data_IF_116138661400
#
_entry.id   IF_116138661400
#
_cell.length_a   1.000
_cell.length_b   1.000
_cell.length_c   1.000
_cell.angle_alpha   90.00
_cell.angle_beta   90.00
_cell.angle_gamma   90.00
#
_symmetry.space_group_name_H-M   'P 1'
#
loop_
_entity.id
_entity.type
_entity.pdbx_description
1 polymer ?
#
# COMPACT_ATOMS: atom_id res chain seq x y z
N UNK A 1 26.09 11.85 61.64
CA UNK A 1 24.67 11.31 60.64
C UNK A 1 25.13 10.79 59.17
N UNK A 2 25.06 9.94 58.59
CA UNK A 2 25.09 9.81 57.32
C UNK A 2 24.03 9.41 57.06
N UNK A 3 23.15 10.36 55.99
CA UNK A 3 22.68 9.92 55.03
C UNK A 3 22.51 9.31 53.98
N UNK A 4 21.93 8.00 53.89
CA UNK A 4 22.23 7.27 52.22
C UNK A 4 21.41 7.76 51.51
N UNK A 5 22.14 8.41 50.49
CA UNK A 5 21.53 8.68 49.08
C UNK A 5 20.71 7.85 48.36
N UNK A 6 19.84 7.86 47.51
CA UNK A 6 19.09 6.53 46.88
C UNK A 6 19.74 6.22 45.78
N UNK A 7 20.34 4.95 46.16
CA UNK A 7 20.91 4.42 44.65
C UNK A 7 19.98 4.21 43.65
N UNK A 8 20.21 4.91 42.65
CA UNK A 8 19.51 5.05 41.24
C UNK A 8 20.18 3.96 40.30
N UNK A 9 19.40 3.10 40.04
CA UNK A 9 19.89 1.38 39.82
C UNK A 9 20.18 2.25 38.18
N UNK A 10 21.13 1.88 37.40
CA UNK A 10 21.48 2.48 36.18
C UNK A 10 20.75 1.59 34.68
N UNK A 11 20.04 0.56 35.23
CA UNK A 11 19.66 -0.88 33.99
C UNK A 11 17.82 -0.31 34.22
N UNK A 12 17.26 0.56 35.15
CA UNK A 12 16.15 1.22 35.23
C UNK A 12 15.98 2.50 33.68
N UNK A 13 16.79 3.41 33.78
CA UNK A 13 16.69 3.74 32.50
C UNK A 13 17.27 3.06 31.42
N UNK A 14 18.20 2.02 30.85
CA UNK A 14 18.18 1.18 30.19
C UNK A 14 16.77 0.30 29.42
N UNK A 15 15.75 0.07 30.34
CA UNK A 15 14.88 -0.66 30.59
C UNK A 15 13.02 0.37 29.73
N UNK A 16 13.72 1.51 30.59
CA UNK A 16 12.86 2.66 29.97
C UNK A 16 12.83 3.16 28.65
N UNK A 17 14.31 3.11 28.34
CA UNK A 17 14.75 3.37 26.67
C UNK A 17 14.30 2.23 25.90
N UNK A 18 14.39 1.24 26.27
CA UNK A 18 14.33 0.20 25.17
C UNK A 18 12.67 0.08 25.39
N UNK A 19 11.92 0.62 25.87
CA UNK A 19 10.48 0.60 26.11
C UNK A 19 10.01 1.37 25.19
N UNK A 20 10.21 2.95 25.41
CA UNK A 20 10.34 3.85 24.73
C UNK A 20 10.74 3.35 23.21
N UNK A 21 11.52 2.72 23.11
CA UNK A 21 12.17 2.21 21.51
C UNK A 21 11.04 1.28 20.60
N UNK A 22 10.85 0.52 21.85
CA UNK A 22 9.51 -0.75 21.32
C UNK A 22 8.37 0.19 20.92
N UNK A 23 8.08 1.01 22.22
CA UNK A 23 6.92 1.87 22.09
C UNK A 23 6.71 2.75 20.79
N UNK A 24 8.19 2.84 20.57
CA UNK A 24 8.11 4.18 19.04
C UNK A 24 7.89 3.25 17.55
N UNK A 25 6.33 3.70 17.38
CA UNK A 25 6.13 3.25 15.87
C UNK A 25 6.49 3.92 14.48
N UNK A 26 7.65 4.64 14.80
CA UNK A 26 8.23 4.97 13.69
C UNK A 26 10.12 5.35 13.79
N UNK A 27 10.85 4.33 14.53
CA UNK A 27 12.38 4.32 14.29
C UNK A 27 12.44 3.24 12.92
N UNK A 28 11.51 2.41 12.65
CA UNK A 28 11.68 1.82 11.02
C UNK A 28 11.12 3.16 10.02
N UNK A 29 12.43 3.57 9.52
CA UNK A 29 11.94 4.72 8.75
C UNK A 29 10.96 4.46 7.50
N UNK A 30 10.28 5.33 7.35
CA UNK A 30 8.75 5.04 6.10
C UNK A 30 9.31 4.26 4.90
N UNK A 31 8.72 3.03 4.89
CA UNK A 31 9.26 2.04 4.30
C UNK A 31 9.89 2.33 2.59
N UNK A 32 10.81 2.65 2.07
CA UNK A 32 11.27 3.66 1.42
C UNK A 32 10.84 2.52 -0.16
N UNK A 33 10.50 3.00 -0.80
CA UNK A 33 10.56 1.91 -2.41
C UNK A 33 11.08 2.79 -3.62
N UNK A 34 12.44 2.60 -3.85
CA UNK A 34 12.83 2.87 -4.97
C UNK A 34 14.09 2.04 -5.48
N UNK A 35 14.20 2.29 -7.07
CA UNK A 35 14.94 0.96 -7.42
C UNK A 35 16.13 1.91 -8.30
N UNK A 36 17.26 1.44 -7.50
CA UNK A 36 18.41 2.50 -8.38
C UNK A 36 18.49 1.72 -9.68
N UNK A 37 18.60 0.03 -10.38
CA UNK A 37 19.08 -0.44 -11.29
C UNK A 37 17.35 -0.48 -11.74
N UNK A 38 17.17 -0.39 -13.21
CA UNK A 38 15.77 -0.96 -13.58
C UNK A 38 15.97 -2.25 -13.35
N UNK A 39 14.50 -2.65 -12.83
CA UNK A 39 14.31 -4.66 -12.73
C UNK A 39 13.41 -4.59 -13.81
N UNK A 40 12.90 -3.84 -14.78
CA UNK A 40 12.09 -4.30 -15.99
C UNK A 40 13.09 -4.13 -17.17
N UNK A 41 13.30 -5.64 -17.32
CA UNK A 41 13.53 -5.80 -18.59
C UNK A 41 13.71 -5.34 -20.09
N UNK A 42 14.26 -5.83 -20.77
CA UNK A 42 13.89 -5.26 -22.40
C UNK A 42 12.94 -6.20 -23.58
N UNK A 43 13.02 -7.72 -22.69
CA UNK A 43 12.16 -8.68 -23.23
C UNK A 43 10.84 -9.29 -22.91
N UNK A 44 10.46 -8.45 -21.75
CA UNK A 44 9.40 -8.59 -21.27
C UNK A 44 7.98 -8.66 -22.04
N UNK A 45 7.59 -8.00 -23.54
CA UNK A 45 6.53 -8.12 -24.48
C UNK A 45 7.29 -9.60 -24.84
N UNK A 46 8.41 -9.91 -25.08
CA UNK A 46 8.37 -11.06 -25.79
C UNK A 46 8.05 -12.50 -24.94
N UNK A 47 8.39 -12.03 -23.64
CA UNK A 47 7.99 -13.20 -22.14
C UNK A 47 6.32 -13.50 -22.49
N UNK A 48 5.73 -12.42 -22.30
CA UNK A 48 4.20 -11.91 -22.27
C UNK A 48 3.39 -12.61 -23.43
N UNK A 49 3.86 -12.47 -24.46
CA UNK A 49 3.53 -13.09 -25.77
C UNK A 49 3.79 -14.19 -26.01
N UNK A 50 4.66 -14.92 -25.59
CA UNK A 50 4.36 -16.51 -25.52
C UNK A 50 3.81 -17.26 -24.64
N UNK A 51 3.27 -16.34 -23.65
CA UNK A 51 2.63 -17.38 -22.35
C UNK A 51 1.30 -17.15 -23.19
N UNK A 52 0.96 -15.72 -23.69
CA UNK A 52 -0.37 -15.51 -24.62
C UNK A 52 -0.49 -16.39 -25.72
N UNK A 53 0.17 -17.31 -26.21
CA UNK A 53 0.45 -17.90 -27.35
C UNK A 53 0.10 -19.53 -27.25
N UNK A 54 -0.14 -19.80 -25.78
CA UNK A 54 -0.35 -21.05 -25.09
C UNK A 54 -1.74 -20.94 -23.96
N UNK A 55 -2.60 -19.93 -24.20
CA UNK A 55 -3.57 -19.48 -23.02
C UNK A 55 -4.82 -18.97 -24.18
N UNK A 56 -5.74 -19.84 -23.39
CA UNK A 56 -7.43 -19.25 -23.20
C UNK A 56 -7.54 -18.27 -22.98
N UNK A 57 -7.55 -17.47 -24.21
CA UNK A 57 -7.80 -16.07 -24.54
C UNK A 57 -8.50 -14.95 -23.13
N UNK A 58 -9.66 -15.71 -23.29
CA UNK A 58 -10.73 -15.28 -22.63
C UNK A 58 -10.88 -16.16 -20.85
N UNK A 59 -9.75 -16.95 -20.42
CA UNK A 59 -9.65 -17.06 -18.94
C UNK A 59 -10.15 -15.79 -18.21
N UNK A 60 -10.83 -16.23 -17.54
CA UNK A 60 -11.69 -15.36 -16.39
C UNK A 60 -10.62 -15.11 -15.29
N UNK A 61 -9.90 -14.01 -15.19
CA UNK A 61 -9.07 -13.01 -14.29
C UNK A 61 -10.33 -11.78 -13.46
N UNK A 62 -9.80 -11.52 -12.47
CA UNK A 62 -10.31 -10.19 -12.52
C UNK A 62 -9.30 -8.43 -11.99
N UNK A 63 -9.86 -7.68 -12.41
CA UNK A 63 -9.21 -6.59 -12.98
C UNK A 63 -9.58 -5.55 -11.80
N UNK A 64 -8.41 -4.33 -10.88
CA UNK A 64 -9.25 -3.40 -10.28
C UNK A 64 -9.99 -2.53 -11.06
N UNK A 65 -11.58 -2.20 -10.94
CA UNK A 65 -12.34 -1.88 -11.56
C UNK A 65 -12.26 0.17 -10.71
N UNK A 66 -11.86 0.39 -9.75
CA UNK A 66 -12.18 1.82 -8.85
C UNK A 66 -10.50 1.96 -8.20
N UNK A 67 -10.00 1.53 -8.99
CA UNK A 67 -8.38 1.88 -8.77
C UNK A 67 -8.24 3.42 -9.16
N UNK A 68 -7.76 3.84 -8.03
CA UNK A 68 -7.60 5.34 -8.21
C UNK A 68 -6.17 5.87 -9.52
N UNK A 69 -7.02 6.69 -10.34
CA UNK A 69 -6.31 6.85 -11.49
C UNK A 69 -5.05 8.25 -10.97
N UNK A 70 -3.88 7.41 -10.57
CA UNK A 70 -2.69 8.19 -10.08
C UNK A 70 -1.25 8.14 -11.35
N UNK A 71 -0.76 9.34 -11.54
CA UNK A 71 0.26 9.53 -12.33
C UNK A 71 1.42 8.56 -12.13
N UNK A 72 1.96 8.85 -10.93
CA UNK A 72 2.99 7.82 -10.29
C UNK A 72 2.73 6.28 -9.67
N UNK A 73 1.39 5.81 -9.40
CA UNK A 73 1.54 5.17 -8.75
C UNK A 73 0.52 3.98 -9.62
N UNK A 74 -0.48 4.62 -10.29
CA UNK A 74 -1.55 4.24 -10.99
C UNK A 74 -1.15 2.75 -11.50
N UNK A 75 0.41 2.54 -12.80
CA UNK A 75 1.20 1.60 -13.08
C UNK A 75 1.74 0.83 -12.70
N UNK A 76 2.14 1.35 -11.16
CA UNK A 76 2.54 0.19 -10.33
C UNK A 76 1.56 -0.67 -9.72
N UNK A 77 0.51 0.04 -9.13
CA UNK A 77 -0.43 -0.60 -8.63
C UNK A 77 -1.17 -1.76 -9.39
N UNK A 78 -1.50 -1.16 -11.03
CA UNK A 78 -1.84 -2.38 -11.42
C UNK A 78 -0.82 -3.53 -11.72
N UNK A 79 0.55 -3.67 -11.55
CA UNK A 79 1.45 -4.61 -11.87
C UNK A 79 1.70 -5.08 -10.83
N UNK A 80 1.75 -4.89 -9.06
CA UNK A 80 1.15 -5.40 -8.38
C UNK A 80 -0.10 -6.32 -8.38
N UNK A 81 -1.11 -6.03 -8.38
CA UNK A 81 -2.34 -6.81 -8.83
C UNK A 81 -1.99 -7.72 -9.52
N UNK A 82 -1.41 -7.51 -11.04
CA UNK A 82 -1.34 -8.36 -12.51
C UNK A 82 -0.53 -9.27 -11.52
N UNK A 83 0.85 -9.05 -10.67
CA UNK A 83 1.56 -10.35 -10.21
C UNK A 83 1.35 -11.18 -9.08
N UNK A 84 0.34 -10.76 -8.43
CA UNK A 84 -0.35 -11.60 -7.32
C UNK A 84 -1.46 -12.75 -8.25
N UNK A 85 -2.28 -12.26 -9.20
CA UNK A 85 -2.36 -13.17 -10.62
C UNK A 85 -1.91 -14.23 -10.98
N UNK A 86 -0.25 -13.91 -11.38
CA UNK A 86 0.61 -14.47 -11.77
C UNK A 86 0.87 -15.59 -10.77
N UNK A 87 0.52 -14.99 -9.62
CA UNK A 87 0.92 -16.28 -8.61
C UNK A 87 -0.39 -17.29 -8.21
N UNK A 88 -1.42 -16.50 -8.51
CA UNK A 88 -2.52 -17.68 -8.07
C UNK A 88 -2.38 -18.61 -8.97
N UNK A 89 -2.49 -17.99 -10.69
CA UNK A 89 -2.85 -18.89 -11.49
C UNK A 89 -1.66 -20.18 -11.66
N UNK A 90 -0.29 -19.67 -11.40
CA UNK A 90 0.69 -20.69 -10.86
C UNK A 90 0.32 -22.17 -10.33
N UNK A 91 -0.67 -21.44 -9.30
CA UNK A 91 -0.63 -22.89 -8.37
C UNK A 91 -1.89 -24.04 -8.90
N UNK A 92 -2.64 -23.44 -10.20
CA UNK A 92 -3.64 -24.44 -10.95
C UNK A 92 -3.26 -24.94 -12.37
N UNK A 93 -2.20 -24.45 -12.83
CA UNK A 93 -1.43 -24.65 -14.06
C UNK A 93 -0.26 -25.85 -14.04
N UNK A 94 -0.91 -26.55 -14.91
CA UNK A 94 0.06 -27.81 -15.14
C UNK A 94 1.42 -27.04 -15.92
N UNK A 95 2.42 -28.58 -15.56
CA UNK A 95 3.91 -28.17 -15.27
C UNK A 95 4.49 -27.36 -16.47
N UNK A 96 4.21 -27.59 -17.95
CA UNK A 96 4.32 -26.63 -18.70
C UNK A 96 4.04 -25.17 -18.95
N UNK A 97 2.89 -24.74 -18.28
CA UNK A 97 2.53 -23.57 -18.29
C UNK A 97 2.58 -22.96 -17.15
N UNK A 98 2.97 -23.54 -16.31
CA UNK A 98 3.88 -23.29 -14.87
C UNK A 98 5.19 -22.35 -15.08
N UNK A 99 5.89 -22.78 -16.19
CA UNK A 99 6.86 -22.46 -16.51
C UNK A 99 6.95 -20.74 -17.22
N UNK A 100 5.36 -21.00 -18.19
CA UNK A 100 5.19 -19.84 -18.73
C UNK A 100 5.21 -18.53 -18.22
N UNK A 101 3.75 -18.81 -17.37
CA UNK A 101 3.57 -17.88 -16.43
C UNK A 101 5.01 -17.57 -15.33
N UNK A 102 5.67 -18.39 -14.54
CA UNK A 102 6.48 -18.06 -13.92
C UNK A 102 7.61 -16.85 -14.60
N UNK A 103 7.55 -17.53 -16.13
CA UNK A 103 8.90 -16.28 -16.97
C UNK A 103 8.23 -15.10 -16.92
N UNK A 104 6.62 -14.75 -16.71
CA UNK A 104 6.41 -13.60 -16.73
C UNK A 104 5.95 -12.75 -15.44
N UNK A 105 5.20 -13.89 -14.60
CA UNK A 105 5.76 -13.43 -13.05
C UNK A 105 7.02 -12.73 -12.63
N UNK A 106 8.41 -13.36 -13.35
CA UNK A 106 9.51 -13.02 -12.75
C UNK A 106 10.08 -11.36 -13.33
N UNK A 107 9.04 -10.98 -15.08
CA UNK A 107 8.90 -10.12 -14.93
C UNK A 107 8.63 -8.97 -14.78
N UNK A 108 7.60 -8.71 -13.44
CA UNK A 108 7.14 -8.12 -12.69
C UNK A 108 7.23 -8.64 -11.08
N UNK A 109 7.90 -9.36 -10.79
CA UNK A 109 8.16 -9.92 -9.59
C UNK A 109 8.80 -8.31 -8.26
N UNK A 110 9.83 -8.04 -9.39
CA UNK A 110 10.16 -6.76 -8.54
C UNK A 110 9.11 -5.51 -7.63
N UNK A 111 7.73 -5.80 -8.10
CA UNK A 111 6.93 -4.85 -7.07
C UNK A 111 6.80 -5.39 -6.03
N UNK A 112 7.27 -6.95 -5.36
CA UNK A 112 6.98 -7.37 -4.14
C UNK A 112 8.43 -7.16 -3.67
N UNK A 113 9.03 -6.61 -4.05
CA UNK A 113 10.63 -6.13 -3.21
C UNK A 113 10.71 -4.56 -2.45
N UNK A 114 9.02 -3.89 -2.50
CA UNK A 114 8.42 -3.15 -1.76
C UNK A 114 7.37 -3.90 -0.63
N UNK A 115 7.76 -2.75 0.88
CA UNK A 115 6.47 -3.71 2.00
C UNK A 115 5.40 -2.74 1.60
N UNK A 116 4.44 -3.34 0.38
CA UNK A 116 3.15 -3.10 0.18
C UNK A 116 2.16 -3.28 1.67
N UNK A 117 1.18 -2.50 1.64
CA UNK A 117 0.04 -3.03 2.49
C UNK A 117 -0.54 -3.51 1.82
N UNK A 118 -1.64 -4.29 2.96
CA UNK A 118 -2.90 -4.76 2.14
C UNK A 118 -3.96 -4.25 1.39
N UNK A 119 -4.44 -4.95 0.25
CA UNK A 119 -5.24 -4.24 -0.47
C UNK A 119 -6.38 -3.57 0.66
N UNK A 120 -6.83 -2.19 -0.06
CA UNK A 120 -7.59 -1.49 0.94
C UNK A 120 -9.31 -2.32 0.78
N UNK A 121 -9.94 -2.19 1.96
CA UNK A 121 -11.25 -2.85 1.82
C UNK A 121 -12.05 -2.09 0.45
N UNK A 122 -11.77 -0.87 0.23
CA UNK A 122 -12.89 -0.31 -1.42
C UNK A 122 -12.26 -0.66 -2.50
N UNK A 123 -10.86 -1.79 -2.27
CA UNK A 123 -10.92 -1.98 -4.06
C UNK A 123 -11.97 -3.06 -4.39
N UNK A 124 -12.68 -2.48 -5.53
CA UNK A 124 -13.29 -3.50 -6.46
C UNK A 124 -12.96 -4.26 -7.79
N UNK A 125 -13.14 -5.58 -7.51
CA UNK A 125 -12.83 -6.05 -8.66
C UNK A 125 -13.85 -6.45 -9.87
N UNK A 126 -14.04 -6.36 -11.08
CA UNK A 126 -14.49 -6.84 -12.01
C UNK A 126 -13.85 -8.15 -12.61
N UNK A 127 -15.11 -8.63 -13.71
CA UNK A 127 -14.10 -9.68 -14.21
C UNK A 127 -13.50 -9.77 -15.55
N UNK A 128 -12.87 -10.69 -16.17
CA UNK A 128 -12.00 -9.57 -17.21
C UNK A 128 -11.52 -10.69 -18.37
N UNK A 129 -11.08 -10.79 -19.20
CA UNK A 129 -10.27 -11.93 -19.67
C UNK A 129 -8.98 -11.90 -19.49
N UNK A 130 -7.93 -12.83 -19.41
CA UNK A 130 -6.49 -12.57 -19.63
C UNK A 130 -5.67 -12.14 -20.02
N UNK A 131 -6.56 -12.41 -21.29
CA UNK A 131 -5.70 -11.19 -23.02
C UNK A 131 -5.75 -9.97 -22.56
N UNK A 132 -6.97 -9.74 -21.51
CA UNK A 132 -6.85 -7.76 -21.24
C UNK A 132 -5.67 -7.52 -20.20
N UNK A 133 -6.03 -8.76 -18.85
CA UNK A 133 -4.64 -8.76 -18.04
C UNK A 133 -3.63 -8.21 -18.59
N UNK A 134 -2.62 -9.24 -19.53
CA UNK A 134 -2.04 -9.66 -19.89
C UNK A 134 -1.39 -8.07 -20.99
N UNK A 135 -2.51 -8.00 -21.64
CA UNK A 135 -1.98 -6.65 -22.97
C UNK A 135 -1.79 -5.05 -21.57
N UNK A 136 -2.76 -5.27 -20.62
CA UNK A 136 -2.52 -3.98 -19.84
C UNK A 136 -1.08 -3.88 -18.54
N UNK A 137 -0.73 -5.43 -18.32
CA UNK A 137 0.25 -5.80 -17.90
C UNK A 137 1.80 -5.03 -18.57
N UNK A 138 1.85 -5.35 -20.16
CA UNK A 138 3.04 -5.50 -21.08
C UNK A 138 2.66 -3.71 -21.29
N UNK A 139 1.66 -2.71 -21.26
CA UNK A 139 1.59 -1.62 -21.58
C UNK A 139 1.98 -0.21 -20.12
N UNK A 140 1.47 -1.41 -18.85
CA UNK A 140 2.08 -0.65 -18.10
C UNK A 140 3.43 -0.90 -17.54
N UNK A 141 4.00 -1.99 -17.62
CA UNK A 141 5.62 -1.91 -17.67
C UNK A 141 6.57 -1.56 -19.13
N UNK A 142 5.74 -0.61 -19.91
CA UNK A 142 6.16 0.17 -21.25
C UNK A 142 6.30 1.78 -20.56
N UNK A 143 5.18 2.08 -19.82
CA UNK A 143 5.12 2.90 -19.07
C UNK A 143 5.80 3.51 -18.02
N UNK A 144 6.21 2.40 -17.13
CA UNK A 144 6.59 2.40 -15.75
C UNK A 144 8.28 2.17 -16.14
N UNK A 145 8.55 1.80 -17.38
CA UNK A 145 10.20 1.63 -17.48
C UNK A 145 11.31 2.63 -17.73
N UNK A 146 10.47 3.92 -18.33
CA UNK A 146 11.78 5.06 -17.97
C UNK A 146 11.45 5.85 -16.59
N UNK A 147 10.61 5.63 -16.11
CA UNK A 147 10.21 6.51 -14.30
C UNK A 147 10.73 5.00 -13.57
N UNK A 148 11.06 4.05 -13.21
CA UNK A 148 11.03 2.85 -12.42
C UNK A 148 12.27 3.70 -11.57
N UNK A 149 13.43 3.91 -12.56
CA UNK A 149 15.13 4.50 -11.58
C UNK A 149 14.83 5.67 -11.25
N UNK A 150 13.99 6.83 -11.74
CA UNK A 150 13.94 8.22 -11.30
C UNK A 150 12.91 8.58 -10.40
N UNK A 151 11.62 7.79 -9.77
CA UNK A 151 10.97 8.34 -9.05
C UNK A 151 11.25 7.48 -7.59
N UNK A 152 10.63 7.90 -6.60
CA UNK A 152 10.58 7.38 -5.82
C UNK A 152 8.74 6.73 -5.90
N UNK A 153 8.66 5.60 -5.19
CA UNK A 153 7.45 4.70 -5.07
C UNK A 153 6.37 4.63 -3.53
N UNK A 154 7.52 5.21 -2.47
CA UNK A 154 7.40 4.93 -0.98
C UNK A 154 5.90 5.50 -1.24
N UNK A 155 5.51 6.35 -1.43
CA UNK A 155 3.49 6.85 -1.35
C UNK A 155 3.01 5.69 -2.18
N UNK A 156 3.62 5.08 -3.00
CA UNK A 156 2.77 4.23 -3.51
C UNK A 156 2.33 2.52 -2.88
N UNK A 157 2.83 2.41 -1.80
CA UNK A 157 3.02 1.39 -0.67
C UNK A 157 1.26 0.80 -0.16
N UNK A 158 0.89 2.27 -0.46
CA UNK A 158 -0.78 1.66 -0.09
C UNK A 158 -1.88 2.12 -1.38
N UNK A 159 -2.22 1.25 -1.99
CA UNK A 159 -3.07 0.94 -2.78
C UNK A 159 -4.59 1.90 -2.32
N UNK A 160 -4.85 3.08 -3.52
CA UNK A 160 -6.10 3.57 -2.97
C UNK A 160 -7.39 3.64 -4.01
N UNK A 161 -8.21 3.50 -3.72
CA UNK A 161 -9.47 3.74 -4.34
C UNK A 161 -9.92 5.00 -4.99
N UNK A 162 -10.56 5.11 -6.55
CA UNK A 162 -11.30 6.42 -6.64
C UNK A 162 -12.34 6.39 -5.82
N UNK A 163 -12.90 7.88 -5.35
CA UNK A 163 -14.08 7.85 -4.61
C UNK A 163 -15.34 7.74 -5.59
N UNK A 164 -16.23 7.07 -4.91
CA UNK A 164 -17.58 7.12 -5.65
C UNK A 164 -18.02 8.48 -5.97
N UNK A 165 -18.80 8.39 -6.93
CA UNK A 165 -18.77 9.24 -8.12
C UNK A 165 -20.38 10.48 -6.83
N UNK A 166 -20.77 9.20 -6.44
CA UNK A 166 -21.82 10.28 -5.37
C UNK A 166 -21.83 10.49 -3.95
N UNK A 167 -20.25 10.92 -3.78
CA UNK A 167 -19.85 11.50 -2.91
C UNK A 167 -19.39 13.42 -3.47
N UNK A 168 -19.03 13.20 -5.05
CA UNK A 168 -19.09 14.52 -5.40
C UNK A 168 -20.58 15.26 -5.36
N UNK A 169 -20.16 15.70 -4.10
CA UNK A 169 -21.63 16.98 -4.04
C UNK A 169 -22.14 17.94 -5.51
N UNK A 170 -23.07 18.19 -5.55
CA UNK A 170 -23.57 18.97 -6.95
C UNK A 170 -23.29 20.23 -6.68
N UNK A 171 -22.86 21.21 -8.06
CA UNK A 171 -21.73 21.95 -7.58
C UNK A 171 -23.35 22.77 -7.02
N UNK A 172 -22.60 23.83 -6.02
CA UNK A 172 -23.56 24.53 -4.79
C UNK A 172 -24.43 25.47 -5.55
N UNK A 173 -25.36 25.53 -6.07
CA UNK A 173 -26.18 26.45 -6.74
C UNK A 173 -25.99 26.90 -5.62
N UNK A 174 -26.01 28.58 -5.82
CA UNK A 174 -26.44 29.62 -4.91
C UNK A 174 -28.14 29.92 -4.33
N UNK A 175 -28.67 29.14 -3.39
CA UNK A 175 -29.83 29.20 -3.20
C UNK A 175 -30.55 28.06 -2.34
N UNK A 176 -30.00 28.17 -1.37
CA UNK A 176 -30.85 27.70 -0.28
C UNK A 176 -30.19 27.39 1.13
N UNK A 177 -31.30 28.15 1.88
CA UNK A 177 -31.24 28.61 3.30
C UNK A 177 -30.33 27.68 3.96
N UNK A 178 -29.84 28.21 5.46
CA UNK A 178 -29.35 27.76 6.57
C UNK A 178 -29.88 26.77 7.10
N UNK A 179 -29.00 25.41 7.37
CA UNK A 179 -29.98 24.48 8.22
C UNK A 179 -28.77 24.37 8.99
N UNK A 180 -28.85 24.60 10.86
CA UNK A 180 -28.26 24.22 11.61
C UNK A 180 -27.16 23.65 11.80
N UNK A 181 -25.53 24.33 12.23
CA UNK A 181 -24.63 22.66 12.31
C UNK A 181 -25.07 22.16 14.04
N UNK A 182 -24.61 21.10 13.61
CA UNK A 182 -25.09 20.04 14.94
C UNK A 182 -23.25 20.33 15.41
N UNK A 183 -22.91 20.51 16.60
CA UNK A 183 -21.65 20.67 16.98
C UNK A 183 -20.81 19.36 17.00
N UNK A 184 -19.90 19.38 16.70
CA UNK A 184 -19.01 17.83 16.60
C UNK A 184 -18.22 17.41 18.56
N UNK A 185 -18.05 16.27 18.08
CA UNK A 185 -17.88 15.40 19.45
C UNK A 185 -16.70 15.97 20.24
N UNK A 186 -17.08 16.23 21.37
CA UNK A 186 -16.08 16.79 22.58
C UNK A 186 -14.75 15.73 22.88
N UNK A 187 -14.47 14.61 22.24
CA UNK A 187 -13.49 13.76 22.70
C UNK A 187 -12.25 14.24 23.09
N UNK A 188 -12.12 15.78 22.34
CA UNK A 188 -10.64 16.18 22.71
C UNK A 188 -10.41 16.74 23.96
N UNK A 189 -11.16 16.98 24.41
CA UNK A 189 -11.17 18.10 25.96
C UNK A 189 -10.97 16.83 27.06
N UNK A 190 -11.83 16.14 27.26
CA UNK A 190 -11.31 14.79 28.01
C UNK A 190 -10.64 14.01 28.36
N UNK A 191 -9.73 14.21 27.07
CA UNK A 191 -8.28 13.49 26.82
C UNK A 191 -7.48 14.52 27.42
N UNK A 192 -7.43 16.09 27.48
CA UNK A 192 -6.78 16.86 27.62
C UNK A 192 -7.06 16.76 28.97
N UNK A 193 -8.18 17.13 29.53
CA UNK A 193 -8.21 17.07 31.60
C UNK A 193 -7.60 15.84 31.80
N UNK A 194 -8.01 14.52 31.33
CA UNK A 194 -7.05 13.21 32.09
C UNK A 194 -5.77 13.33 31.98
N UNK A 195 -4.66 14.05 30.81
CA UNK A 195 -3.17 14.54 31.30
C UNK A 195 -3.04 15.48 32.02
N UNK A 196 -4.03 16.57 32.32
CA UNK A 196 -3.48 17.35 33.45
C UNK A 196 -3.74 16.79 34.67
N UNK A 197 -4.50 15.92 35.13
CA UNK A 197 -4.65 15.06 36.29
C UNK A 197 -3.90 14.23 36.95
N UNK A 198 -3.02 13.64 35.83
CA UNK A 198 -2.08 12.58 35.91
C UNK A 198 -1.07 13.09 36.94
N UNK A 199 -0.05 14.04 37.25
CA UNK A 199 0.67 14.51 37.96
C UNK A 199 0.45 14.64 39.64
N UNK A 200 -1.18 15.12 39.75
CA UNK A 200 -1.06 15.41 41.10
C UNK A 200 -1.28 14.11 41.91
N UNK A 201 -1.67 12.63 41.19
CA UNK A 201 -2.10 11.70 42.25
C UNK A 201 -0.57 10.78 42.08
N UNK A 202 0.66 11.03 41.40
CA UNK A 202 1.52 10.71 41.31
C UNK A 202 2.40 10.72 42.76
N UNK A 203 1.87 11.85 43.19
CA UNK A 203 3.24 13.12 44.17
C UNK A 203 2.52 12.44 45.87
N UNK A 204 1.61 11.84 45.74
CA UNK A 204 0.96 11.00 47.13
C UNK A 204 1.36 10.01 47.70
N UNK A 205 2.00 9.32 46.42
CA UNK A 205 2.34 7.85 47.04
C UNK A 205 3.50 7.71 47.25
#
# INVERSE_FOLDING_TARGET
MVVPAPAWSPTTSLLLLLLLLLLSPGLLGSPDCSFPHSPISSTFANTIRQLSDYLLQDYPVTVASNLQDDELCGAFWRLVLAQRWMGQLKTVAGSQMQKLLEAVNTEIVFVTSCALQPLPSCLRFVQANISHLLQDTSQQLVALKPWITRRNFSRCLELQCQPDPSTLLPPRSPGALEATSLPAPQASLLLLLLLLLLPAALLLL
#
